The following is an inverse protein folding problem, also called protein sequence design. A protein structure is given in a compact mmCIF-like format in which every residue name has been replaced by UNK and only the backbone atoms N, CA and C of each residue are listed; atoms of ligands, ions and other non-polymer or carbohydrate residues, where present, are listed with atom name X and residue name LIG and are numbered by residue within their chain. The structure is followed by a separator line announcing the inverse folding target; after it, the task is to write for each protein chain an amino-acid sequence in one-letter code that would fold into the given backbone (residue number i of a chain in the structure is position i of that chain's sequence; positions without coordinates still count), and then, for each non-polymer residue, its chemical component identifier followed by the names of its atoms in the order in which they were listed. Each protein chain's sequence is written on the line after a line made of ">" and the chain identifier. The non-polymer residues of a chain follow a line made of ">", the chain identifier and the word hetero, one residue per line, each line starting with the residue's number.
data_IF_985142737767
#
_entry.id   IF_985142737767
#
_cell.length_a   1.000
_cell.length_b   1.000
_cell.length_c   1.000
_cell.angle_alpha   90.00
_cell.angle_beta   90.00
_cell.angle_gamma   90.00
#
_symmetry.space_group_name_H-M   'P 1'
#
loop_
_entity.id
_entity.type
_entity.pdbx_description
1 polymer ?
#
# COMPACT_ATOMS: atom_id res chain seq x y z
N UNK A 1 4.96 12.46 -18.93
CA UNK A 1 3.75 11.71 -19.23
C UNK A 1 2.34 12.37 -18.67
N UNK A 2 1.58 12.56 -19.25
CA UNK A 2 -0.15 13.11 -19.56
C UNK A 2 -0.63 12.37 -18.16
N UNK A 3 -1.03 13.57 -17.03
CA UNK A 3 -2.01 12.76 -15.89
C UNK A 3 -2.98 11.89 -16.28
N UNK A 4 -3.68 11.58 -17.13
CA UNK A 4 -4.21 10.45 -17.56
C UNK A 4 -3.84 9.57 -17.82
N UNK A 5 -2.34 9.41 -18.35
CA UNK A 5 -1.19 8.05 -18.65
C UNK A 5 -1.09 8.37 -16.91
N UNK A 6 -0.64 8.48 -15.52
CA UNK A 6 -0.42 8.55 -14.79
C UNK A 6 -1.24 7.72 -14.11
N UNK A 7 -2.45 8.41 -13.98
CA UNK A 7 -3.64 7.54 -13.39
C UNK A 7 -3.92 6.52 -13.83
N UNK A 8 -3.87 5.96 -15.40
CA UNK A 8 -4.09 4.46 -15.96
C UNK A 8 -3.24 3.84 -15.54
N UNK A 9 -1.72 4.41 -15.58
CA UNK A 9 -0.33 3.30 -14.75
C UNK A 9 -0.71 3.05 -13.40
N UNK A 10 -1.31 4.05 -12.51
CA UNK A 10 -1.76 3.84 -11.11
C UNK A 10 -2.45 2.77 -10.77
N UNK A 11 -3.39 2.72 -11.78
CA UNK A 11 -4.48 1.81 -11.68
C UNK A 11 -4.28 0.72 -12.36
N UNK A 12 -3.74 0.49 -13.36
CA UNK A 12 -2.90 -0.70 -13.93
C UNK A 12 -1.96 -1.25 -13.01
N UNK A 13 -1.17 -0.81 -11.82
CA UNK A 13 -0.44 -1.31 -11.03
C UNK A 13 -1.25 -2.18 -10.07
N UNK A 14 -2.40 -1.35 -9.34
CA UNK A 14 -3.78 -1.62 -8.37
C UNK A 14 -4.62 -2.77 -8.83
N UNK A 15 -4.43 -3.08 -9.98
CA UNK A 15 -4.87 -4.26 -10.08
C UNK A 15 -4.05 -5.64 -10.54
N UNK A 16 -3.15 -5.34 -11.09
CA UNK A 16 -1.81 -5.86 -11.07
C UNK A 16 -1.33 -6.65 -9.66
N UNK A 17 -1.46 -5.49 -8.65
CA UNK A 17 -1.23 -6.04 -7.17
C UNK A 17 -2.58 -6.80 -6.57
N UNK A 18 -3.53 -6.30 -7.07
CA UNK A 18 -4.58 -7.27 -6.46
C UNK A 18 -4.84 -8.76 -7.58
N UNK A 19 -4.52 -8.92 -8.46
CA UNK A 19 -4.00 -10.46 -9.00
C UNK A 19 -3.05 -10.81 -7.93
N UNK A 20 -1.89 -10.18 -8.16
CA UNK A 20 -0.98 -10.92 -7.63
C UNK A 20 -1.48 -11.70 -5.97
N UNK A 21 -1.65 -10.42 -5.15
CA UNK A 21 -1.93 -11.46 -4.09
C UNK A 21 -3.15 -12.25 -4.11
N UNK A 22 -4.60 -12.20 -4.68
CA UNK A 22 -5.13 -13.02 -5.25
C UNK A 22 -4.59 -14.59 -5.24
N UNK A 23 -3.97 -14.30 -6.26
CA UNK A 23 -3.24 -15.87 -7.18
C UNK A 23 -2.49 -16.53 -6.27
N UNK A 24 -1.59 -15.26 -5.60
CA UNK A 24 -0.41 -16.56 -4.38
C UNK A 24 -1.43 -16.72 -3.04
N UNK A 25 -2.66 -16.06 -2.63
CA UNK A 25 -3.54 -16.53 -1.70
C UNK A 25 -3.84 -17.53 -2.14
N UNK A 26 -4.98 -17.79 -3.28
CA UNK A 26 -5.30 -19.20 -3.81
C UNK A 26 -4.05 -20.28 -4.46
N UNK A 27 -3.02 -20.12 -4.43
CA UNK A 27 -2.08 -21.25 -4.25
C UNK A 27 -1.75 -21.50 -2.88
N UNK A 28 -1.75 -20.63 -1.70
CA UNK A 28 -1.16 -21.24 -0.77
C UNK A 28 -1.98 -22.22 0.10
N UNK A 29 -3.25 -21.39 -0.63
CA UNK A 29 -5.19 -22.32 0.36
C UNK A 29 -4.50 -24.10 -0.34
N UNK A 30 -4.25 -24.07 -1.12
CA UNK A 30 -4.44 -24.96 -2.58
C UNK A 30 -3.22 -26.18 -2.09
N UNK A 31 -2.23 -25.66 -1.59
CA UNK A 31 -1.32 -26.41 -1.04
C UNK A 31 -1.77 -27.28 0.35
N UNK A 32 -0.31 -28.53 0.03
CA UNK A 32 -0.86 -29.28 1.19
C UNK A 32 -0.29 -29.11 2.28
N UNK A 33 -0.97 -29.69 3.53
CA UNK A 33 -0.04 -29.73 4.74
C UNK A 33 1.51 -30.25 4.95
N UNK A 34 2.29 -29.26 4.86
CA UNK A 34 3.76 -29.75 5.37
C UNK A 34 4.27 -28.62 5.77
N UNK A 35 5.79 -28.94 5.95
CA UNK A 35 6.60 -28.07 6.68
C UNK A 35 6.91 -26.94 5.73
N UNK A 36 7.37 -25.77 6.36
CA UNK A 36 7.69 -24.51 5.71
C UNK A 36 8.37 -24.21 4.39
N UNK A 37 9.63 -25.34 4.27
CA UNK A 37 10.34 -25.26 3.45
C UNK A 37 9.44 -26.39 1.83
N UNK A 38 8.27 -27.53 2.55
CA UNK A 38 8.21 -28.14 0.98
C UNK A 38 7.04 -27.46 0.48
N UNK A 39 6.55 -26.77 1.76
CA UNK A 39 5.15 -25.21 0.98
C UNK A 39 5.82 -25.14 -0.35
N UNK A 40 7.25 -23.90 0.40
CA UNK A 40 7.68 -23.12 -0.41
C UNK A 40 8.15 -23.73 -1.63
N UNK A 41 8.72 -25.35 -2.10
CA UNK A 41 9.08 -25.79 -2.99
C UNK A 41 8.08 -25.96 -4.05
N UNK A 42 7.07 -26.36 -3.34
CA UNK A 42 5.72 -26.80 -4.03
C UNK A 42 4.94 -25.57 -4.73
N UNK A 43 4.75 -24.29 -3.84
CA UNK A 43 4.56 -22.85 -4.66
C UNK A 43 5.33 -22.60 -5.86
N UNK A 44 6.91 -22.46 -5.93
CA UNK A 44 7.31 -21.97 -7.05
C UNK A 44 7.77 -23.08 -8.07
N UNK A 45 6.77 -24.41 -7.97
CA UNK A 45 6.34 -25.29 -9.29
C UNK A 45 4.97 -25.28 -9.55
N UNK A 46 4.13 -23.99 -8.71
CA UNK A 46 2.96 -23.59 -9.29
C UNK A 46 2.94 -22.68 -10.59
N UNK A 47 2.10 -23.15 -11.64
CA UNK A 47 2.13 -21.67 -12.15
C UNK A 47 0.79 -20.81 -11.88
N UNK A 48 0.08 -21.11 -11.08
CA UNK A 48 -1.09 -19.70 -10.89
C UNK A 48 0.01 -18.56 -9.65
N UNK A 49 0.80 -19.46 -8.94
CA UNK A 49 1.95 -18.80 -7.90
C UNK A 49 2.49 -17.91 -9.02
N UNK A 50 3.37 -18.57 -9.69
CA UNK A 50 4.49 -17.62 -10.61
C UNK A 50 3.54 -16.93 -11.32
N UNK A 51 2.48 -16.89 -11.98
CA UNK A 51 1.45 -15.86 -12.10
C UNK A 51 1.42 -14.88 -11.45
N UNK A 52 1.01 -15.13 -10.27
CA UNK A 52 1.08 -14.41 -8.93
C UNK A 52 1.97 -13.57 -8.94
N UNK A 53 3.17 -13.64 -8.65
CA UNK A 53 4.92 -13.44 -8.66
C UNK A 53 5.22 -12.74 -10.01
N UNK A 54 4.87 -12.50 -10.98
CA UNK A 54 4.76 -11.69 -12.62
C UNK A 54 4.06 -11.26 -12.24
N UNK A 55 2.49 -10.97 -12.00
CA UNK A 55 1.99 -9.51 -11.30
C UNK A 55 2.34 -8.92 -10.59
N UNK A 56 2.94 -9.40 -9.50
CA UNK A 56 3.44 -8.50 -8.34
C UNK A 56 4.83 -7.83 -9.05
N UNK A 57 5.87 -8.02 -9.95
CA UNK A 57 6.82 -7.59 -10.61
C UNK A 57 5.97 -6.20 -11.60
N UNK A 58 5.08 -7.00 -12.32
CA UNK A 58 4.35 -6.30 -12.98
C UNK A 58 3.65 -5.08 -12.38
N UNK A 59 2.88 -5.01 -11.19
CA UNK A 59 2.27 -3.96 -10.35
C UNK A 59 3.15 -3.22 -9.91
N UNK A 60 4.79 -3.61 -9.46
CA UNK A 60 5.51 -3.12 -9.08
C UNK A 60 6.11 -2.04 -10.11
N UNK A 61 6.50 -2.65 -11.14
CA UNK A 61 7.27 -2.17 -12.21
C UNK A 61 6.39 -0.57 -12.71
N UNK A 62 4.42 -0.57 -12.60
CA UNK A 62 3.59 0.02 -12.46
C UNK A 62 3.93 1.39 -11.98
N UNK A 63 4.22 1.02 -10.44
CA UNK A 63 4.09 1.63 -9.31
C UNK A 63 5.39 2.87 -9.41
N UNK A 64 6.22 2.18 -9.41
CA UNK A 64 7.01 2.82 -9.92
C UNK A 64 7.64 3.71 -11.00
N UNK A 65 7.14 3.29 -12.26
CA UNK A 65 6.67 4.65 -13.29
C UNK A 65 5.31 5.49 -12.93
N UNK A 66 4.60 5.25 -12.62
CA UNK A 66 3.52 5.84 -11.75
C UNK A 66 3.89 6.95 -10.70
N UNK A 67 4.62 6.87 -10.32
CA UNK A 67 5.67 7.28 -8.86
C UNK A 67 6.63 8.55 -9.66
N UNK A 68 7.40 8.20 -10.86
CA UNK A 68 8.48 8.70 -11.38
C UNK A 68 7.44 9.41 -12.17
N UNK A 69 6.76 9.95 -12.53
CA UNK A 69 6.03 10.85 -13.39
C UNK A 69 4.70 11.05 -12.52
N UNK A 70 3.92 10.96 -11.37
CA UNK A 70 3.33 11.40 -10.82
C UNK A 70 3.35 11.86 -9.31
N UNK A 71 2.43 12.84 -8.41
CA UNK A 71 2.28 13.08 -7.40
C UNK A 71 2.10 12.08 -6.03
N UNK A 72 2.79 11.95 -5.28
CA UNK A 72 2.63 10.80 -4.19
C UNK A 72 0.91 11.28 -3.90
N UNK A 73 0.25 12.26 -3.52
CA UNK A 73 -0.95 12.72 -3.44
C UNK A 73 -2.16 11.73 -4.32
N UNK A 74 -1.71 11.91 -5.23
CA UNK A 74 -2.22 11.33 -6.42
C UNK A 74 -2.29 9.73 -6.68
N UNK A 75 -0.77 9.01 -6.45
CA UNK A 75 -0.97 7.85 -6.85
C UNK A 75 -1.06 7.01 -5.48
N UNK A 76 -0.50 7.55 -4.30
CA UNK A 76 -0.98 6.60 -3.25
C UNK A 76 -2.54 6.57 -3.09
N UNK A 77 -3.78 7.33 -3.00
CA UNK A 77 -4.84 7.37 -3.25
C UNK A 77 -5.31 6.00 -3.99
N UNK A 78 -4.86 5.68 -4.76
CA UNK A 78 -5.44 5.69 -6.33
C UNK A 78 -4.56 3.94 -6.47
N UNK A 79 -3.98 3.36 -5.26
CA UNK A 79 -3.58 2.32 -5.13
C UNK A 79 -4.44 1.70 -4.01
N UNK A 80 -5.26 2.20 -3.39
CA UNK A 80 -6.47 2.23 -2.40
C UNK A 80 -7.21 0.84 -2.90
N UNK A 81 -7.48 1.76 -4.44
CA UNK A 81 -8.61 0.93 -5.20
C UNK A 81 -8.42 -0.40 -5.87
N UNK A 82 -7.21 -0.75 -5.83
CA UNK A 82 -6.57 -2.13 -5.64
C UNK A 82 -7.77 -3.32 -5.15
N UNK A 83 -8.10 -2.81 -3.87
CA UNK A 83 -9.43 -3.43 -3.29
C UNK A 83 -10.63 -3.93 -4.25
N UNK A 84 -10.98 -2.64 -4.56
CA UNK A 84 -11.96 -2.62 -5.79
C UNK A 84 -12.38 -4.16 -7.24
N UNK A 85 -10.86 -4.10 -7.31
CA UNK A 85 -10.65 -5.30 -8.16
C UNK A 85 -9.97 -6.57 -7.68
N UNK A 86 -9.55 -6.44 -6.76
CA UNK A 86 -9.91 -7.77 -5.71
C UNK A 86 -10.94 -8.36 -5.42
N UNK A 87 -11.94 -7.99 -5.40
CA UNK A 87 -13.51 -8.11 -4.51
C UNK A 87 -13.56 -9.05 -5.98
N UNK A 88 -13.68 -8.57 -7.05
CA UNK A 88 -14.54 -9.42 -8.57
C UNK A 88 -13.67 -11.01 -8.91
N UNK A 89 -12.13 -10.57 -8.67
CA UNK A 89 -11.04 -11.82 -9.21
C UNK A 89 -11.32 -12.34 -7.72
N UNK A 90 -11.24 -12.32 -6.69
CA UNK A 90 -11.74 -12.91 -5.16
C UNK A 90 -12.68 -13.71 -5.53
N UNK A 91 -13.85 -13.53 -6.27
CA UNK A 91 -15.18 -14.30 -5.73
C UNK A 91 -15.10 -15.28 -7.42
N UNK A 92 -14.64 -14.59 -8.55
CA UNK A 92 -13.87 -15.48 -9.39
C UNK A 92 -13.79 -16.88 -9.41
N UNK A 93 -12.19 -16.46 -8.78
CA UNK A 93 -11.80 -17.98 -8.30
C UNK A 93 -12.18 -18.59 -7.28
N UNK A 94 -13.25 -18.13 -6.03
CA UNK A 94 -13.86 -18.79 -5.20
C UNK A 94 -15.54 -19.29 -5.85
N UNK A 95 -15.49 -19.23 -6.91
CA UNK A 95 -16.79 -19.64 -7.38
C UNK A 95 -18.28 -18.72 -7.12
N UNK A 96 -18.11 -17.38 -6.35
CA UNK A 96 -19.34 -16.54 -5.53
C UNK A 96 -19.96 -15.19 -6.45
N UNK A 97 -20.19 -14.78 -6.25
CA UNK A 97 -20.70 -13.90 -6.98
C UNK A 97 -20.60 -12.94 -5.17
N UNK A 98 -19.77 -11.43 -5.49
CA UNK A 98 -19.89 -10.47 -4.83
C UNK A 98 -21.17 -9.85 -4.09
N UNK A 99 -21.06 -9.86 -2.72
CA UNK A 99 -22.46 -9.03 -2.03
C UNK A 99 -23.06 -7.91 -2.44
N UNK A 100 -24.08 -7.76 -2.32
CA UNK A 100 -24.85 -6.20 -2.26
C UNK A 100 -23.83 -5.24 -1.63
N UNK A 101 -23.96 -5.85 -0.37
CA UNK A 101 -22.75 -4.64 0.40
C UNK A 101 -21.53 -4.58 0.51
N UNK A 102 -20.65 -5.35 -0.42
CA UNK A 102 -19.23 -5.45 -1.02
C UNK A 102 -19.30 -4.61 -2.12
N UNK A 103 -20.14 -4.66 -3.23
CA UNK A 103 -20.46 -3.32 -3.99
C UNK A 103 -20.90 -2.12 -3.48
N UNK A 104 -21.63 -1.94 -2.58
CA UNK A 104 -21.73 -0.83 -1.57
C UNK A 104 -20.42 -0.20 -1.19
N UNK A 105 -19.71 -0.88 -0.58
CA UNK A 105 -18.27 -0.23 -0.06
C UNK A 105 -17.83 -0.02 -0.73
N UNK A 106 -17.41 -0.82 -2.11
CA UNK A 106 -16.53 -0.56 -3.11
C UNK A 106 -17.17 1.05 -3.81
N UNK A 107 -18.53 1.35 -4.24
CA UNK A 107 -18.98 2.71 -4.73
C UNK A 107 -18.70 3.55 -3.23
N UNK A 108 -19.00 3.44 -2.31
CA UNK A 108 -18.38 3.98 -1.16
C UNK A 108 -16.99 4.66 -0.94
N UNK A 109 -15.70 3.97 -1.67
CA UNK A 109 -14.65 3.89 -1.86
C UNK A 109 -14.35 4.47 -2.80
N UNK A 110 -15.25 4.31 -4.01
CA UNK A 110 -14.76 5.19 -4.96
C UNK A 110 -15.10 6.86 -5.06
N UNK A 111 -16.36 7.09 -4.27
CA UNK A 111 -16.77 8.37 -4.00
C UNK A 111 -15.94 9.11 -3.06
N UNK A 112 -15.54 8.45 -1.77
CA UNK A 112 -14.57 9.04 -1.00
C UNK A 112 -13.08 9.37 -1.92
N UNK A 113 -12.34 8.04 -2.82
CA UNK A 113 -11.12 8.77 -3.55
C UNK A 113 -11.60 9.79 -4.13
N UNK A 114 -13.13 9.94 -5.04
CA UNK A 114 -12.94 10.95 -5.96
C UNK A 114 -13.25 12.35 -5.30
N UNK A 115 -13.84 12.46 -4.01
CA UNK A 115 -14.11 13.17 -3.73
C UNK A 115 -12.95 14.17 -3.03
N UNK A 116 -12.02 13.18 -2.21
CA UNK A 116 -10.23 13.40 -2.64
C UNK A 116 -9.26 14.18 -3.34
N UNK A 117 -9.76 13.28 -4.65
CA UNK A 117 -8.91 13.60 -5.80
C UNK A 117 -9.64 15.13 -6.34
N UNK A 118 -10.84 15.23 -6.34
CA UNK A 118 -11.48 16.33 -6.98
C UNK A 118 -10.99 17.63 -5.98
N UNK A 119 -10.77 17.55 -4.52
CA UNK A 119 -10.82 18.44 -3.47
C UNK A 119 -9.55 19.05 -3.19
N UNK A 120 -8.71 17.77 -3.42
CA UNK A 120 -6.96 17.92 -3.25
C UNK A 120 -6.59 19.08 -4.40
N UNK A 121 -6.77 18.70 -5.53
CA UNK A 121 -6.61 19.37 -6.93
C UNK A 121 -5.05 19.58 -7.08
N UNK A 122 -4.39 18.69 -6.71
CA UNK A 122 -2.87 17.77 -6.92
C UNK A 122 -2.38 18.43 -7.90
N UNK A 123 -1.21 19.43 -7.54
CA UNK A 123 -0.32 19.92 -8.57
C UNK A 123 0.90 19.62 -8.26
N UNK A 124 1.83 19.73 -9.25
CA UNK A 124 3.21 18.88 -9.47
C UNK A 124 4.23 19.77 -8.17
N UNK A 125 4.86 18.85 -7.22
CA UNK A 125 5.81 19.32 -6.49
C UNK A 125 7.13 19.21 -7.09
N UNK A 126 8.04 19.24 -6.33
CA UNK A 126 9.76 18.87 -6.57
C UNK A 126 9.75 17.21 -7.43
N UNK A 127 10.34 17.22 -8.41
CA UNK A 127 10.78 15.36 -8.80
C UNK A 127 11.28 14.92 -8.34
N UNK A 128 12.72 15.58 -7.49
CA UNK A 128 13.72 15.14 -6.79
C UNK A 128 13.84 15.72 -5.37
N UNK A 129 14.20 15.76 -4.40
CA UNK A 129 14.68 15.88 -2.87
C UNK A 129 15.76 16.31 -2.85
N UNK A 130 16.71 17.56 -2.44
CA UNK A 130 18.02 17.73 -1.66
C UNK A 130 18.36 16.86 -1.08
N UNK A 131 19.68 16.43 -0.68
CA UNK A 131 19.84 15.21 -0.26
C UNK A 131 19.70 15.71 1.65
N UNK A 132 20.09 16.84 1.99
CA UNK A 132 19.40 17.01 3.01
C UNK A 132 18.06 16.70 3.62
N UNK A 133 17.08 17.48 2.95
CA UNK A 133 15.83 17.37 2.69
C UNK A 133 15.10 15.40 3.00
N UNK A 134 15.63 14.86 2.56
CA UNK A 134 15.48 13.43 1.97
C UNK A 134 15.79 13.01 3.18
N UNK A 135 16.99 13.21 3.97
CA UNK A 135 17.82 12.52 4.86
C UNK A 135 16.73 13.01 5.60
N UNK A 136 16.69 13.95 6.29
CA UNK A 136 16.26 14.56 7.45
C UNK A 136 14.11 13.71 7.62
N UNK A 137 13.71 13.82 6.48
CA UNK A 137 12.56 13.00 6.25
C UNK A 137 12.45 11.51 6.58
N UNK A 138 13.52 10.98 6.17
CA UNK A 138 13.82 9.94 6.78
C UNK A 138 14.36 9.60 7.93
N UNK A 139 14.91 10.50 8.34
CA UNK A 139 15.61 10.08 10.16
C UNK A 139 14.10 10.31 10.94
N UNK A 140 13.04 11.34 10.68
CA UNK A 140 12.42 11.49 10.92
C UNK A 140 10.97 10.67 11.13
N UNK A 141 10.80 9.79 10.19
CA UNK A 141 10.13 8.35 9.41
C UNK A 141 10.47 7.58 10.26
N UNK A 142 11.41 7.44 9.88
CA UNK A 142 12.30 6.24 10.80
C UNK A 142 12.30 6.68 12.21
N UNK A 143 12.28 7.66 12.71
CA UNK A 143 12.24 8.02 14.22
C UNK A 143 10.57 7.06 14.74
N UNK A 144 9.36 7.67 13.64
CA UNK A 144 7.95 8.02 14.08
C UNK A 144 7.87 6.51 13.77
N UNK A 145 8.66 5.38 12.96
CA UNK A 145 8.15 4.22 12.86
C UNK A 145 8.85 3.19 14.39
N UNK A 146 9.88 3.48 14.65
CA UNK A 146 10.86 2.68 15.78
C UNK A 146 9.85 3.66 17.12
N UNK A 147 9.43 4.75 17.04
CA UNK A 147 8.52 4.93 18.21
C UNK A 147 7.22 4.37 18.42
N UNK A 148 6.40 4.14 17.17
CA UNK A 148 5.28 3.08 17.38
C UNK A 148 5.77 1.58 17.10
N UNK A 149 6.50 1.08 17.05
CA UNK A 149 7.03 -0.31 17.16
C UNK A 149 7.34 -0.62 18.24
N UNK A 150 8.15 0.54 19.34
CA UNK A 150 8.18 0.51 20.55
C UNK A 150 7.48 0.26 21.43
N UNK A 151 6.57 1.34 21.30
CA UNK A 151 5.59 1.88 21.96
C UNK A 151 4.46 0.23 21.96
N UNK A 152 3.89 -0.41 20.80
CA UNK A 152 3.51 -1.70 20.55
C UNK A 152 4.14 -2.77 20.90
N UNK A 153 5.42 -2.73 20.54
CA UNK A 153 5.92 -4.27 21.60
C UNK A 153 5.87 -4.09 23.23
N UNK A 154 5.65 -2.58 23.65
CA UNK A 154 5.07 -2.80 25.13
C UNK A 154 3.57 -2.22 26.07
N UNK A 155 3.01 -2.27 24.90
CA UNK A 155 1.44 -2.24 24.98
C UNK A 155 1.06 -3.50 25.03
N UNK A 156 0.05 -3.85 26.10
CA UNK A 156 -1.28 -5.05 26.55
C UNK A 156 -1.50 -5.10 25.11
N UNK A 157 -1.81 -6.45 25.18
CA UNK A 157 -2.16 -7.47 23.58
C UNK A 157 -2.79 -7.09 22.77
N UNK A 158 -4.10 -6.40 23.27
CA UNK A 158 -5.19 -5.97 22.29
C UNK A 158 -4.97 -4.93 21.36
N UNK A 159 -4.14 -4.04 21.64
CA UNK A 159 -3.73 -2.41 20.40
C UNK A 159 -2.29 -2.75 19.81
N UNK A 160 -1.13 -4.02 19.80
CA UNK A 160 -0.32 -4.58 19.30
C UNK A 160 -0.29 -4.54 17.75
N UNK A 161 -1.17 -5.60 17.50
CA UNK A 161 -1.57 -5.34 16.26
C UNK A 161 -1.95 -4.22 15.48
N UNK A 162 -2.42 -3.27 15.73
CA UNK A 162 -2.80 -2.20 15.40
C UNK A 162 -1.36 -0.94 15.57
N UNK A 163 -0.81 -0.80 16.30
CA UNK A 163 0.25 0.17 16.49
C UNK A 163 1.57 -0.48 15.54
N UNK A 164 1.92 -2.03 15.64
CA UNK A 164 2.62 -2.33 14.60
C UNK A 164 2.34 -2.62 12.76
N UNK A 165 0.59 -2.63 12.88
CA UNK A 165 0.13 -2.16 11.97
C UNK A 165 0.28 -0.61 10.98
N UNK A 166 0.37 0.58 11.92
CA UNK A 166 0.39 2.01 11.95
C UNK A 166 1.68 1.81 11.66
N UNK A 167 2.85 1.25 12.04
CA UNK A 167 4.16 1.53 11.68
C UNK A 167 4.68 0.93 10.64
N UNK A 168 4.38 -0.35 10.23
CA UNK A 168 4.63 -0.33 9.02
C UNK A 168 4.08 0.14 7.85
N UNK A 169 2.65 0.68 8.22
CA UNK A 169 2.08 1.74 6.99
C UNK A 169 2.86 3.09 6.93
N UNK A 170 3.13 4.01 8.12
CA UNK A 170 4.19 4.47 7.69
C UNK A 170 5.58 4.50 6.96
N UNK A 171 6.05 2.97 7.19
CA UNK A 171 7.67 2.77 6.66
C UNK A 171 7.13 2.55 4.75
N UNK A 172 5.48 2.03 4.80
CA UNK A 172 5.81 1.98 2.83
C UNK A 172 5.16 3.20 2.59
N UNK A 173 4.90 4.39 3.49
CA UNK A 173 4.43 5.87 2.91
C UNK A 173 5.85 6.46 2.64
N UNK A 174 7.14 5.80 3.23
CA UNK A 174 8.42 6.41 3.24
C UNK A 174 9.03 5.59 1.84
N UNK A 175 8.72 4.36 1.83
CA UNK A 175 9.17 3.55 0.47
C UNK A 175 8.53 4.35 -0.76
N UNK A 176 7.80 4.90 -0.44
CA UNK A 176 7.10 5.55 -1.68
C UNK A 176 7.82 6.75 -2.32
N UNK A 177 8.14 7.59 -1.00
CA UNK A 177 9.04 8.61 -1.19
C UNK A 177 10.14 8.08 -1.97
N UNK A 178 11.11 7.40 -1.25
CA UNK A 178 12.45 6.59 -1.36
C UNK A 178 11.89 6.03 -3.10
N UNK A 179 11.00 5.45 -3.57
CA UNK A 179 11.36 5.01 -5.30
C UNK A 179 10.98 6.34 -5.96
N UNK A 180 10.15 7.15 -5.46
CA UNK A 180 10.09 8.59 -6.53
C UNK A 180 11.50 9.29 -6.04
N UNK A 181 12.07 9.13 -5.66
CA UNK A 181 13.61 10.01 -5.05
C UNK A 181 14.82 8.49 -5.86
N UNK A 182 14.59 7.31 -6.17
CA UNK A 182 15.29 6.57 -6.81
C UNK A 182 15.10 6.68 -8.15
N UNK A 183 13.84 6.84 -8.94
CA UNK A 183 13.36 7.20 -9.96
C UNK A 183 13.91 8.65 -10.98
N UNK A 184 14.26 9.43 -10.05
CA UNK A 184 14.56 10.56 -9.84
C UNK A 184 16.18 10.60 -10.58
N UNK A 185 16.77 10.04 -9.59
CA UNK A 185 18.16 9.72 -9.36
C UNK A 185 18.94 8.42 -10.52
N UNK A 186 17.93 7.61 -10.92
CA UNK A 186 18.20 7.08 -12.05
C UNK A 186 17.76 7.21 -13.45
N UNK A 187 17.01 8.41 -13.71
CA UNK A 187 17.28 9.17 -14.88
C UNK A 187 18.42 9.90 -14.99
N UNK A 188 19.25 9.88 -14.14
CA UNK A 188 20.45 10.60 -13.94
C UNK A 188 21.48 9.52 -14.62
N UNK A 189 21.31 8.55 -14.47
CA UNK A 189 22.50 7.50 -14.71
C UNK A 189 22.22 6.13 -13.71
N UNK A 190 21.92 4.80 -14.46
CA UNK A 190 22.37 3.67 -13.30
C UNK A 190 22.94 3.80 -12.35
N UNK A 191 24.45 4.27 -12.91
CA UNK A 191 25.49 4.10 -12.14
C UNK A 191 25.10 4.49 -10.89
N UNK A 192 24.79 5.93 -10.93
CA UNK A 192 24.55 6.61 -9.88
C UNK A 192 23.74 6.43 -8.86
N UNK A 193 22.57 5.23 -9.01
CA UNK A 193 21.28 4.47 -8.45
C UNK A 193 21.90 4.01 -7.54
N UNK A 194 23.26 3.06 -7.86
CA UNK A 194 24.15 2.03 -7.39
C UNK A 194 24.96 2.56 -6.23
N UNK A 195 25.32 4.26 -6.76
CA UNK A 195 26.38 4.75 -5.56
C UNK A 195 25.77 5.70 -4.42
N UNK A 196 23.92 5.99 -4.99
CA UNK A 196 23.76 6.87 -4.13
C UNK A 196 23.24 5.74 -3.20
N UNK A 197 22.94 6.62 -1.56
CA UNK A 197 22.27 6.16 -0.54
C UNK A 197 20.76 6.25 -0.22
N UNK A 198 19.91 6.89 -1.45
CA UNK A 198 18.64 6.51 -1.44
C UNK A 198 17.94 5.04 -1.42
N UNK A 199 19.06 4.13 -2.60
CA UNK A 199 18.77 3.03 -2.91
C UNK A 199 18.70 1.92 -1.55
N UNK A 200 19.53 2.34 -0.71
CA UNK A 200 19.97 1.15 0.18
C UNK A 200 19.25 1.59 1.23
N UNK A 201 18.57 2.93 1.27
CA UNK A 201 17.19 3.59 2.45
C UNK A 201 16.13 2.92 1.83
N UNK A 202 15.85 2.96 0.80
CA UNK A 202 14.42 2.32 -0.30
C UNK A 202 14.57 0.78 0.60
N UNK A 203 15.71 -0.47 0.15
CA UNK A 203 15.78 -1.73 0.03
C UNK A 203 15.45 -1.63 1.90
N UNK A 204 16.33 -0.53 2.75
CA UNK A 204 16.01 -1.20 4.28
C UNK A 204 14.65 -0.65 4.64
N UNK A 205 14.23 0.41 4.54
CA UNK A 205 12.72 0.53 4.63
C UNK A 205 11.36 -0.64 4.27
N UNK A 206 12.16 -0.58 3.06
CA UNK A 206 11.09 -2.17 2.23
C UNK A 206 11.54 -3.35 3.65
N UNK A 207 11.98 -3.67 3.93
CA UNK A 207 12.50 -4.80 4.43
C UNK A 207 12.08 -4.32 5.94
N UNK A 208 12.22 -3.20 6.13
CA UNK A 208 11.58 -3.09 7.57
C UNK A 208 9.90 -3.08 7.84
N UNK A 209 9.28 -2.20 6.84
CA UNK A 209 7.87 -2.37 6.72
C UNK A 209 7.23 -3.78 5.91
N UNK A 210 7.63 -4.34 5.66
CA UNK A 210 7.23 -6.22 5.47
C UNK A 210 7.64 -6.23 6.91
N UNK A 211 8.52 -6.55 7.65
CA UNK A 211 9.13 -6.91 8.68
C UNK A 211 8.26 -6.99 9.72
N UNK A 212 7.92 -5.66 9.62
CA UNK A 212 6.14 -5.44 11.23
C UNK A 212 4.80 -5.49 10.45
N UNK A 213 4.94 -5.70 9.09
CA UNK A 213 3.52 -5.64 8.42
C UNK A 213 3.03 -7.64 9.06
N UNK A 214 4.76 -8.47 8.89
CA UNK A 214 4.47 -9.23 9.47
C UNK A 214 4.39 -9.36 10.91
N UNK A 215 5.00 -9.12 11.52
CA UNK A 215 4.63 -8.81 13.11
C UNK A 215 3.57 -8.50 13.70
N UNK A 216 3.10 -7.52 13.14
CA UNK A 216 1.36 -6.84 13.16
C UNK A 216 0.43 -8.58 12.77
N UNK A 217 0.49 -8.73 11.78
CA UNK A 217 -0.26 -10.41 11.67
C UNK A 217 -0.33 -11.26 12.53
N UNK A 218 0.93 -11.41 13.01
CA UNK A 218 1.37 -12.56 14.35
C UNK A 218 0.71 -12.01 15.74
N UNK A 219 0.96 -10.78 15.39
CA UNK A 219 0.43 -9.91 16.59
C UNK A 219 -0.85 -10.29 17.43
N UNK A 220 -2.19 -10.52 16.54
CA UNK A 220 -3.42 -10.78 16.87
C UNK A 220 -4.57 -10.39 15.39
N UNK A 221 -5.52 -10.46 15.57
CA UNK A 221 -6.36 -10.54 14.50
C UNK A 221 -6.11 -9.58 13.56
N UNK A 222 -6.03 -9.79 12.24
CA UNK A 222 -6.32 -9.27 11.08
C UNK A 222 -7.19 -8.12 10.34
N UNK A 223 -8.32 -8.15 11.47
CA UNK A 223 -9.25 -7.00 11.06
C UNK A 223 -8.62 -5.76 12.50
N UNK A 224 -7.63 -6.04 12.75
CA UNK A 224 -6.91 -4.34 13.65
C UNK A 224 -5.73 -4.10 13.14
N UNK A 225 -4.97 -5.00 12.08
CA UNK A 225 -3.52 -4.79 11.82
C UNK A 225 -3.85 -3.98 10.12
N UNK A 226 -4.38 -4.93 9.55
CA UNK A 226 -4.72 -4.26 8.13
C UNK A 226 -5.30 -2.74 7.90
N UNK A 227 -6.28 -2.75 8.61
CA UNK A 227 -6.89 -1.35 8.72
C UNK A 227 -6.19 -0.18 9.17
N UNK A 228 -5.76 -0.68 9.89
CA UNK A 228 -4.00 0.40 10.24
C UNK A 228 -3.14 0.70 9.27
N UNK A 229 -2.66 -0.01 8.68
CA UNK A 229 -2.02 -0.31 7.63
C UNK A 229 -2.35 0.13 6.70
N UNK A 230 -3.25 -0.49 6.13
CA UNK A 230 -3.85 0.43 5.27
C UNK A 230 -4.33 1.77 4.86
N UNK A 231 -4.57 2.49 5.77
CA UNK A 231 -4.93 3.96 5.83
C UNK A 231 -4.00 4.73 5.97
N UNK A 232 -2.63 4.05 6.72
CA UNK A 232 -1.52 5.01 7.11
C UNK A 232 -1.18 4.91 6.40
N UNK A 233 -0.37 3.96 5.22
CA UNK A 233 0.29 4.22 4.38
C UNK A 233 0.19 5.10 3.51
N UNK A 234 -0.83 5.47 2.82
CA UNK A 234 -1.34 6.73 1.85
C UNK A 234 -1.33 7.59 2.86
N UNK A 235 -2.26 7.77 4.07
CA UNK A 235 -1.59 9.34 4.67
C UNK A 235 -0.43 9.21 4.98
N UNK A 236 0.66 8.95 5.55
CA UNK A 236 1.71 8.82 4.93
C UNK A 236 2.48 9.64 3.64
N UNK A 237 2.34 8.60 2.80
CA UNK A 237 2.24 9.31 1.59
C UNK A 237 2.10 10.79 1.05
N UNK A 238 0.76 11.00 1.09
CA UNK A 238 0.11 12.04 0.83
C UNK A 238 1.13 13.48 1.97
N UNK A 239 1.42 13.12 3.28
CA UNK A 239 2.02 14.06 3.75
C UNK A 239 3.33 13.68 3.31
N UNK A 240 4.31 12.92 3.23
CA UNK A 240 5.44 13.55 2.42
C UNK A 240 5.33 14.37 1.13
N UNK A 241 4.61 13.96 0.43
CA UNK A 241 4.16 14.44 -1.27
C UNK A 241 4.18 15.81 -0.21
N UNK A 242 3.19 16.32 0.52
CA UNK A 242 3.04 17.66 0.34
C UNK A 242 4.21 18.33 1.39
N UNK A 243 4.74 17.87 2.33
CA UNK A 243 5.81 18.17 3.16
C UNK A 243 6.86 18.14 2.39
N UNK A 244 7.86 17.33 1.97
CA UNK A 244 9.13 16.90 1.67
C UNK A 244 9.08 17.14 0.18
N UNK A 245 8.11 16.49 -0.77
CA UNK A 245 8.01 16.89 -1.87
C UNK A 245 7.73 18.27 -2.54
N UNK A 246 7.02 19.01 -1.68
CA UNK A 246 6.22 20.15 -1.68
C UNK A 246 5.45 20.41 -2.78
N UNK A 247 4.53 19.18 -2.72
CA UNK A 247 2.75 18.62 -3.40
C UNK A 247 2.50 19.66 -3.07
N UNK A 248 1.43 20.95 -3.95
CA UNK A 248 0.87 21.67 -3.72
C UNK A 248 -0.78 21.20 -3.46
N UNK A 249 -1.54 21.09 -2.46
CA UNK A 249 -2.98 20.41 -2.19
C UNK A 249 -4.01 21.93 -2.63
N UNK A 250 -5.30 22.08 -2.77
CA UNK A 250 -5.55 23.34 -2.66
C UNK A 250 -5.83 23.78 -1.18
N UNK A 251 -5.95 24.70 -0.86
CA UNK A 251 -5.36 24.95 0.62
C UNK A 251 -6.78 26.08 1.36
N UNK A 252 -7.70 25.85 0.80
CA UNK A 252 -9.10 26.71 1.51
C UNK A 252 -9.72 25.63 2.11
N UNK A 253 -10.26 26.45 3.19
CA UNK A 253 -10.71 25.30 4.44
C UNK A 253 -11.64 24.06 4.04
N UNK A 254 -12.45 24.87 2.86
CA UNK A 254 -13.93 23.88 2.44
C UNK A 254 -13.14 23.10 1.83
N UNK A 255 -12.17 22.70 0.78
CA UNK A 255 -10.98 22.19 0.49
C UNK A 255 -10.48 21.01 1.52
N UNK A 256 -9.84 21.86 2.41
CA UNK A 256 -8.98 21.04 3.14
C UNK A 256 -10.34 19.74 3.96
N UNK A 257 -11.41 20.65 3.90
CA UNK A 257 -12.48 19.44 5.12
C UNK A 257 -13.08 18.75 4.24
N UNK A 258 -13.57 18.77 3.37
CA UNK A 258 -13.72 17.71 1.57
C UNK A 258 -12.60 16.64 1.40
N UNK A 259 -11.24 17.05 1.71
CA UNK A 259 -9.95 16.23 1.43
C UNK A 259 -9.92 15.10 2.81
N UNK A 260 -9.95 15.85 3.88
CA UNK A 260 -9.85 15.11 5.13
C UNK A 260 -11.68 13.79 5.10
N UNK A 261 -12.77 14.44 4.55
CA UNK A 261 -13.82 13.57 4.97
C UNK A 261 -13.74 12.91 3.53
N UNK A 262 -13.51 12.95 2.30
CA UNK A 262 -12.99 11.79 1.52
C UNK A 262 -12.20 10.77 1.46
N UNK A 263 -11.16 11.46 2.40
CA UNK A 263 -9.90 10.21 2.61
C UNK A 263 -10.45 9.65 4.24
N UNK A 264 -10.94 9.86 4.70
CA UNK A 264 -11.63 9.06 5.72
C UNK A 264 -13.12 8.14 5.26
N UNK A 265 -13.36 8.36 4.19
CA UNK A 265 -14.76 7.33 3.39
C UNK A 265 -14.17 6.68 2.77
N UNK A 266 -12.65 6.88 1.97
CA UNK A 266 -12.22 6.52 1.36
C UNK A 266 -11.54 4.64 2.02
N UNK A 267 -10.87 5.20 3.09
CA UNK A 267 -9.73 4.56 3.96
C UNK A 267 -11.04 3.65 4.76
N UNK A 268 -11.61 3.90 5.95
CA UNK A 268 -12.92 3.68 6.48
C UNK A 268 -13.94 2.10 5.05
N UNK A 269 -13.80 2.57 4.16
CA UNK A 269 -14.36 1.46 2.88
C UNK A 269 -13.26 0.57 2.62
N UNK A 270 -12.41 0.73 2.32
CA UNK A 270 -11.03 -0.07 2.06
C UNK A 270 -10.95 -0.85 3.24
N UNK A 271 -10.54 -0.43 4.63
CA UNK A 271 -10.60 -1.20 5.81
C UNK A 271 -11.30 -2.14 6.10
N UNK A 272 -12.95 -2.02 5.94
CA UNK A 272 -14.11 -2.95 5.82
C UNK A 272 -14.46 -3.80 4.83
N UNK A 273 -13.69 -3.74 3.78
CA UNK A 273 -13.53 -4.13 2.66
C UNK A 273 -12.53 -5.35 3.34
N UNK A 274 -11.12 -4.86 3.48
CA UNK A 274 -10.41 -5.39 4.19
C UNK A 274 -10.22 -6.91 4.97
N UNK A 275 -11.04 -6.35 5.61
CA UNK A 275 -11.25 -6.99 7.21
C UNK A 275 -12.60 -7.98 6.86
N UNK A 276 -13.49 -8.20 5.76
CA UNK A 276 -14.00 -9.18 5.08
C UNK A 276 -13.46 -10.14 4.29
N UNK A 277 -12.83 -9.71 3.52
CA UNK A 277 -11.69 -10.83 2.81
C UNK A 277 -10.60 -11.18 3.91
N UNK A 278 -10.45 -11.06 4.70
CA UNK A 278 -10.02 -11.70 5.69
C UNK A 278 -11.00 -12.83 6.94
N UNK A 279 -12.20 -12.58 6.97
CA UNK A 279 -13.34 -13.12 7.57
C UNK A 279 -13.43 -14.55 6.97
N UNK A 280 -13.64 -13.93 5.45
CA UNK A 280 -14.34 -15.21 4.67
C UNK A 280 -13.05 -16.50 4.16
N UNK A 281 -11.37 -15.51 4.62
CA UNK A 281 -10.43 -16.50 4.15
C UNK A 281 -10.29 -17.69 5.36
N UNK A 282 -11.17 -17.67 6.77
CA UNK A 282 -10.92 -18.23 7.85
C UNK A 282 -11.47 -19.27 7.51
N UNK A 283 -10.59 -20.76 7.18
CA UNK A 283 -11.43 -22.12 7.45
C UNK A 283 -13.07 -22.02 8.31
N UNK A 284 -13.45 -22.49 7.73
CA UNK A 284 -14.78 -22.82 8.25
C UNK A 284 -14.52 -24.04 9.05
N UNK A 285 -14.23 -23.90 10.42
CA UNK A 285 -14.36 -25.29 11.29
C UNK A 285 -15.41 -26.16 11.06
N UNK A 286 -15.85 -27.25 10.13
CA UNK A 286 -16.90 -28.04 10.49
C UNK A 286 -17.06 -28.18 12.10
N UNK A 287 -18.20 -27.94 12.11
CA UNK A 287 -18.73 -28.24 13.40
C UNK A 287 -19.75 -29.76 13.85
#
# INVERSE_FOLDING_TARGET
>A
MTEAAVVATALASAVAAAASSILQHHSARTAPDGRTHRLLGHLVTRPVWIAGLVAAGVGLALHVVALAHGQLAVVQPLLISGVLFALPMSALLEGRRPSGREWLLALVLVAGLATFLLAARPSAGRVALDADVLAWSTVIVAAVVGLLTLVGLRWPHGHKPALLGLAAGVGYGLVAALIKQATAVFNTGFLHLLSDWPLYALIGAGGVSLALTQMAYRAGPLSKSMPALTVTDPAASVLLGALAFQEKLAGTVWSLCLQVLGFLIMSAAAAQLARREAEDSRPRVAV
#
